data_IF_473429802022
#
_entry.id   IF_473429802022
#
_cell.length_a   1.000
_cell.length_b   1.000
_cell.length_c   1.000
_cell.angle_alpha   90.00
_cell.angle_beta   90.00
_cell.angle_gamma   90.00
#
_symmetry.space_group_name_H-M   'P 1'
#
loop_
_entity.id
_entity.type
_entity.pdbx_description
1 polymer ?
#
# COMPACT_ATOMS: atom_id res chain seq x y z
N UNK A 1 1.87 -12.75 17.45
CA UNK A 1 0.69 -11.86 16.67
C UNK A 1 1.77 -10.81 16.28
N UNK A 2 1.50 -10.81 14.75
CA UNK A 2 1.81 -9.75 14.00
C UNK A 2 2.01 -8.65 14.04
N UNK A 3 2.13 -7.44 14.43
CA UNK A 3 2.18 -5.90 14.50
C UNK A 3 1.77 -5.26 13.14
N UNK A 4 0.33 -5.03 12.76
CA UNK A 4 0.04 -4.47 11.46
C UNK A 4 0.16 -2.85 11.66
N UNK A 5 0.82 -2.84 10.46
CA UNK A 5 0.76 -0.89 9.76
C UNK A 5 -0.92 -1.23 9.09
N UNK A 6 -1.27 0.35 9.24
CA UNK A 6 -2.29 0.85 9.14
C UNK A 6 -2.02 2.07 8.40
N UNK A 7 -2.31 2.67 7.20
CA UNK A 7 -2.28 3.84 6.95
C UNK A 7 -3.72 4.27 6.27
N UNK A 8 -4.52 5.55 6.16
CA UNK A 8 -5.20 6.21 5.81
C UNK A 8 -5.32 7.02 5.70
N UNK A 9 -6.31 7.69 4.52
CA UNK A 9 -6.10 9.17 4.03
C UNK A 9 -5.66 9.40 2.42
N UNK A 10 -4.69 8.37 2.38
CA UNK A 10 -4.29 7.80 1.05
C UNK A 10 -4.81 8.42 -0.15
N UNK A 11 -4.40 9.50 -0.81
CA UNK A 11 -4.94 9.83 -2.28
C UNK A 11 -5.23 9.16 -2.94
N UNK A 12 -6.60 8.97 -3.76
CA UNK A 12 -6.81 8.14 -4.82
C UNK A 12 -5.43 8.01 -6.00
N UNK A 13 -4.45 9.05 -6.23
CA UNK A 13 -3.48 9.04 -7.28
C UNK A 13 -2.49 8.30 -5.91
N UNK A 14 -1.88 8.56 -5.34
CA UNK A 14 -0.91 7.93 -4.40
C UNK A 14 -1.16 6.51 -4.17
N UNK A 15 -2.39 6.15 -4.05
CA UNK A 15 -3.35 4.87 -4.05
C UNK A 15 -2.73 3.91 -4.78
N UNK A 16 -3.10 4.59 -6.34
CA UNK A 16 -2.73 4.17 -7.62
C UNK A 16 -1.61 3.57 -7.88
N UNK A 17 -1.16 4.74 -7.68
CA UNK A 17 0.55 4.92 -8.05
C UNK A 17 1.39 3.69 -7.14
N UNK A 18 1.00 3.73 -6.04
CA UNK A 18 1.64 2.38 -5.04
C UNK A 18 1.30 0.91 -6.10
N UNK A 19 0.06 0.80 -6.07
CA UNK A 19 -0.82 -0.52 -7.08
C UNK A 19 0.08 -0.60 -8.43
N UNK A 20 0.76 0.46 -9.07
CA UNK A 20 0.66 0.68 -10.37
C UNK A 20 2.67 0.42 -10.26
N UNK A 21 3.57 1.33 -9.30
CA UNK A 21 4.73 0.97 -9.27
C UNK A 21 4.98 -0.89 -8.44
N UNK A 22 4.20 -0.94 -7.39
CA UNK A 22 4.98 -2.28 -6.95
C UNK A 22 4.34 -3.69 -8.08
N UNK A 23 3.30 -3.33 -8.86
CA UNK A 23 3.32 -4.35 -9.67
C UNK A 23 4.32 -4.03 -11.11
N UNK A 24 4.62 -3.16 -11.40
CA UNK A 24 5.52 -3.02 -12.27
C UNK A 24 7.51 -3.54 -11.86
N UNK A 25 7.28 -3.02 -10.47
CA UNK A 25 8.24 -4.07 -9.68
C UNK A 25 8.38 -5.24 -9.26
N UNK A 26 7.27 -6.20 -9.84
CA UNK A 26 6.75 -7.67 -10.15
C UNK A 26 6.17 -7.54 -9.15
N UNK A 27 5.71 -7.53 -8.25
CA UNK A 27 4.55 -7.82 -7.60
C UNK A 27 3.03 -8.38 -8.49
N UNK A 28 2.53 -9.66 -7.30
CA UNK A 28 1.34 -9.83 -7.98
C UNK A 28 0.18 -9.22 -7.64
N UNK A 29 -0.74 -8.50 -8.44
CA UNK A 29 -2.00 -7.41 -8.21
C UNK A 29 -3.03 -7.76 -8.40
N UNK A 30 -3.51 -7.97 -7.22
CA UNK A 30 -5.57 -8.26 -7.34
C UNK A 30 -6.10 -7.35 -7.49
N UNK A 31 -7.17 -6.65 -8.28
CA UNK A 31 -7.78 -5.76 -7.73
C UNK A 31 -9.23 -5.93 -8.40
N UNK A 32 -10.09 -5.41 -7.86
CA UNK A 32 -11.51 -5.18 -8.17
C UNK A 32 -12.51 -3.75 -7.57
N UNK A 33 -13.39 -3.63 -7.87
CA UNK A 33 -14.22 -2.31 -7.30
C UNK A 33 -15.11 -1.71 -8.31
N UNK A 34 -15.79 -0.64 -8.16
CA UNK A 34 -16.87 0.00 -9.02
C UNK A 34 -17.12 1.41 -8.34
N UNK A 35 -18.03 2.05 -8.92
CA UNK A 35 -17.95 3.76 -8.87
C UNK A 35 -17.36 4.41 -7.62
N UNK A 36 -17.63 3.76 -6.21
CA UNK A 36 -17.66 4.18 -5.14
C UNK A 36 -16.33 3.49 -4.21
N UNK A 37 -16.11 2.23 -4.72
CA UNK A 37 -15.09 1.77 -3.61
C UNK A 37 -13.93 0.77 -4.63
N UNK A 38 -12.77 0.94 -4.56
CA UNK A 38 -11.88 0.11 -4.98
C UNK A 38 -11.13 -0.86 -4.07
N UNK A 39 -10.63 -1.98 -4.49
CA UNK A 39 -9.64 -2.60 -3.42
C UNK A 39 -8.52 -2.95 -4.37
N UNK A 40 -7.40 -3.67 -3.55
CA UNK A 40 -6.07 -3.92 -4.44
C UNK A 40 -5.41 -5.14 -3.10
N UNK A 41 -5.18 -6.21 -3.86
CA UNK A 41 -4.36 -6.95 -2.71
C UNK A 41 -3.05 -7.32 -3.69
N UNK A 42 -1.96 -6.57 -3.31
CA UNK A 42 -0.62 -6.78 -3.80
C UNK A 42 0.62 -7.70 -3.17
N UNK A 43 1.14 -8.58 -3.86
CA UNK A 43 1.26 -10.03 -3.22
C UNK A 43 3.30 -10.28 -3.47
N UNK A 44 3.76 -10.46 -3.06
CA UNK A 44 5.73 -11.19 -2.95
C UNK A 44 5.99 -11.86 -2.12
N UNK A 45 6.83 -13.26 -2.65
CA UNK A 45 7.28 -13.86 -1.77
C UNK A 45 6.64 -13.56 -0.36
N UNK A 46 5.29 -13.78 -0.11
CA UNK A 46 4.65 -13.65 1.32
C UNK A 46 4.22 -12.61 2.02
N UNK A 47 4.80 -11.67 1.36
CA UNK A 47 4.26 -10.28 1.81
C UNK A 47 2.94 -10.23 1.45
N UNK A 48 2.51 -9.54 1.66
CA UNK A 48 0.67 -9.28 1.60
C UNK A 48 0.76 -7.46 1.99
N UNK A 49 0.06 -6.96 1.25
CA UNK A 49 -0.28 -5.58 1.39
C UNK A 49 -2.03 -5.63 0.87
N UNK A 50 -2.79 -5.68 2.14
CA UNK A 50 -3.84 -4.66 1.45
C UNK A 50 -4.47 -3.62 1.16
N UNK A 51 -5.54 -3.42 0.47
CA UNK A 51 -5.33 -1.67 -0.33
C UNK A 51 -7.29 -1.65 -0.56
N UNK A 52 -7.51 -0.54 0.19
CA UNK A 52 -8.90 0.06 -0.08
C UNK A 52 -8.99 1.92 -0.63
N UNK A 53 -9.69 1.61 -1.10
CA UNK A 53 -10.37 3.30 -1.64
C UNK A 53 -11.67 3.06 -1.94
N UNK A 54 -12.20 4.19 -1.17
CA UNK A 54 -13.65 4.57 -0.67
C UNK A 54 -13.25 6.19 -1.66
N UNK A 55 -14.60 6.46 -1.96
CA UNK A 55 -14.86 7.79 -2.17
C UNK A 55 -14.96 8.67 -1.02
N UNK A 56 -15.57 8.61 -0.39
CA UNK A 56 -15.85 9.41 0.68
C UNK A 56 -14.47 9.11 2.06
N UNK A 57 -13.71 8.16 2.32
CA UNK A 57 -13.12 8.03 3.47
C UNK A 57 -11.61 7.85 2.62
N UNK A 58 -11.20 7.98 1.24
CA UNK A 58 -10.00 7.99 0.74
C UNK A 58 -9.41 6.68 0.41
N UNK A 59 -8.33 6.51 0.53
CA UNK A 59 -7.48 5.13 0.28
C UNK A 59 -7.06 4.67 1.82
N UNK A 60 -6.89 3.27 1.66
CA UNK A 60 -6.08 3.01 2.97
C UNK A 60 -5.16 1.93 2.40
N UNK A 61 -4.24 1.14 3.08
CA UNK A 61 -3.02 0.45 3.03
C UNK A 61 -2.58 -0.55 4.63
N UNK A 62 -2.44 -1.55 4.57
CA UNK A 62 -2.62 -1.97 5.69
C UNK A 62 -1.59 -3.65 5.13
N UNK A 63 -0.53 -3.67 6.10
CA UNK A 63 0.57 -4.59 5.83
C UNK A 63 1.25 -5.21 6.81
N UNK A 64 1.91 -5.67 7.28
CA UNK A 64 2.84 -6.54 8.54
C UNK A 64 3.87 -5.61 8.72
N UNK A 65 4.15 -5.56 9.79
CA UNK A 65 5.46 -4.30 10.53
C UNK A 65 6.54 -4.82 9.89
N UNK A 66 6.68 -6.34 9.83
CA UNK A 66 8.00 -6.90 9.80
C UNK A 66 8.93 -6.57 8.39
N UNK A 67 7.68 -6.31 7.57
CA UNK A 67 7.56 -6.03 5.65
C UNK A 67 7.99 -4.50 5.56
N UNK A 68 7.62 -3.91 6.59
CA UNK A 68 7.91 -2.29 6.51
C UNK A 68 9.16 -2.07 5.44
N UNK A 69 9.89 -2.77 5.76
CA UNK A 69 11.80 -2.54 4.68
C UNK A 69 11.27 -2.61 3.44
N UNK A 70 11.09 -3.67 3.16
CA UNK A 70 10.72 -4.55 1.64
C UNK A 70 10.11 -3.66 1.26
N UNK A 71 8.94 -3.72 1.27
CA UNK A 71 7.89 -2.49 0.98
C UNK A 71 8.21 -0.81 0.83
N UNK A 72 8.98 -0.52 1.37
CA UNK A 72 9.58 1.06 1.54
C UNK A 72 11.04 0.92 0.24
N UNK A 73 11.65 -0.30 0.47
CA UNK A 73 12.45 -0.40 -0.80
C UNK A 73 11.86 -0.42 -1.93
N UNK A 74 10.81 -0.75 -2.06
CA UNK A 74 10.22 -1.30 -3.50
C UNK A 74 9.73 -0.34 -4.30
N UNK A 75 9.16 0.90 -3.44
CA UNK A 75 8.81 2.16 -3.68
C UNK A 75 9.17 3.25 -3.74
N UNK A 76 8.93 4.51 -4.81
CA UNK A 76 9.82 5.87 -4.64
C UNK A 76 9.81 6.48 -3.78
N UNK A 77 11.07 6.89 -3.12
CA UNK A 77 10.93 8.23 -2.03
C UNK A 77 9.91 8.69 -1.95
N UNK A 78 9.58 9.22 -3.00
CA UNK A 78 8.40 10.29 -3.17
C UNK A 78 6.90 9.66 -2.73
N UNK A 79 6.69 8.38 -2.97
CA UNK A 79 5.84 7.87 -2.19
C UNK A 79 5.53 7.11 -1.15
N UNK A 80 6.72 6.89 -0.24
CA UNK A 80 7.20 7.17 0.74
C UNK A 80 6.79 7.82 1.68
N UNK A 81 7.25 9.13 1.29
CA UNK A 81 7.15 10.41 2.34
C UNK A 81 5.74 11.32 2.46
N UNK A 82 4.80 10.67 1.01
CA UNK A 82 3.53 10.71 1.03
C UNK A 82 2.35 9.72 1.88
N UNK A 83 3.09 8.72 2.12
CA UNK A 83 2.38 7.29 2.88
C UNK A 83 2.86 7.78 4.27
N UNK A 84 3.42 8.55 4.72
CA UNK A 84 4.47 8.80 5.53
C UNK A 84 4.65 7.83 6.52
N UNK A 85 5.40 6.65 5.91
CA UNK A 85 5.97 5.47 6.41
C UNK A 85 7.08 5.45 6.31
N UNK A 86 7.20 6.36 8.22
CA UNK A 86 7.73 7.05 8.93
C UNK A 86 9.03 6.01 9.20
N UNK A 87 10.50 6.32 8.34
CA UNK A 87 11.62 5.40 8.24
C UNK A 87 12.47 5.28 9.31
N UNK A 88 11.63 5.77 10.82
CA UNK A 88 12.48 5.68 11.90
C UNK A 88 11.54 5.04 12.92
N UNK A 89 11.61 3.88 13.15
CA UNK A 89 11.38 3.40 14.65
C UNK A 89 12.45 2.07 14.73
N UNK A 90 13.37 2.00 15.37
CA UNK A 90 13.64 0.70 16.24
C UNK A 90 13.28 -0.49 16.11
#
# INVERSE_FOLDING_TARGET
MSETIYLSGISQETWRAVIETLGAGGWSVRKGGGLGFSWAVVERSGIRIDMEYDAWQDGEMAFAKTDRSTITNDLPAQLVLELKIDLTSP
#
